data_IF_450372633025
#
_entry.id   IF_450372633025
#
_cell.length_a   1.000
_cell.length_b   1.000
_cell.length_c   1.000
_cell.angle_alpha   90.00
_cell.angle_beta   90.00
_cell.angle_gamma   90.00
#
_symmetry.space_group_name_H-M   'P 1'
#
loop_
_entity.id
_entity.type
_entity.pdbx_description
1 polymer ?
#
# COMPACT_ATOMS: atom_id res chain seq x y z
N UNK A 1 -7.30 -4.11 -13.04
CA UNK A 1 -6.46 -5.05 -11.82
C UNK A 1 -7.15 -6.31 -11.73
N UNK A 2 -5.88 -7.19 -11.09
CA UNK A 2 -5.71 -8.99 -11.56
C UNK A 2 -7.00 -9.68 -10.37
N UNK A 3 -7.55 -10.48 -11.23
CA UNK A 3 -8.36 -11.20 -10.28
C UNK A 3 -7.69 -11.81 -8.74
N UNK A 4 -8.51 -12.14 -7.67
CA UNK A 4 -7.76 -12.78 -6.50
C UNK A 4 -6.74 -14.01 -6.42
N UNK A 5 -7.57 -15.07 -7.65
CA UNK A 5 -6.84 -15.80 -7.94
C UNK A 5 -5.17 -15.72 -8.49
N UNK A 6 -4.80 -14.73 -9.47
CA UNK A 6 -4.12 -14.33 -9.82
C UNK A 6 -3.22 -13.26 -9.20
N UNK A 7 -3.37 -12.89 -8.38
CA UNK A 7 -2.37 -11.92 -7.14
C UNK A 7 -1.17 -12.70 -6.11
N UNK A 8 -0.22 -12.08 -6.42
CA UNK A 8 0.64 -12.57 -5.59
C UNK A 8 1.31 -11.95 -4.35
N UNK A 9 1.48 -12.46 -3.26
CA UNK A 9 1.85 -11.43 -1.81
C UNK A 9 2.91 -10.69 -2.55
N UNK A 10 2.76 -9.47 -1.94
CA UNK A 10 3.48 -7.91 -1.83
C UNK A 10 4.96 -8.58 -0.74
N UNK A 11 5.95 -8.59 -1.51
CA UNK A 11 7.55 -8.81 -1.46
C UNK A 11 7.45 -7.70 0.64
N UNK A 12 7.79 -8.83 1.96
CA UNK A 12 7.86 -7.72 3.03
C UNK A 12 9.24 -7.18 3.22
N UNK A 13 8.73 -6.04 3.76
CA UNK A 13 9.74 -5.12 4.07
C UNK A 13 9.92 -4.59 5.36
N UNK A 14 10.96 -4.30 6.09
CA UNK A 14 10.93 -3.33 7.29
C UNK A 14 11.73 -2.17 7.36
N UNK A 15 10.83 -1.06 7.27
CA UNK A 15 12.14 0.35 6.72
C UNK A 15 11.83 1.19 8.01
N UNK A 16 12.33 2.23 7.98
CA UNK A 16 12.21 3.44 9.09
C UNK A 16 11.49 4.55 8.89
N UNK A 17 10.79 4.83 9.71
CA UNK A 17 9.79 6.32 9.66
C UNK A 17 10.42 7.36 10.03
N UNK A 18 9.87 8.61 10.18
CA UNK A 18 10.70 9.69 10.31
C UNK A 18 10.63 10.06 11.96
N UNK A 19 10.22 8.84 12.90
CA UNK A 19 10.32 8.96 14.35
C UNK A 19 11.44 7.55 14.69
N UNK A 20 12.03 7.24 13.18
CA UNK A 20 13.40 5.87 13.72
C UNK A 20 12.39 4.71 13.86
N UNK A 21 11.27 4.40 13.87
CA UNK A 21 10.28 3.41 13.67
C UNK A 21 10.07 2.37 13.21
N UNK A 22 10.57 0.96 12.97
CA UNK A 22 10.34 0.26 11.84
C UNK A 22 9.22 -0.19 11.54
N UNK A 23 8.51 0.02 10.50
CA UNK A 23 7.77 -0.14 9.23
C UNK A 23 7.37 -1.12 8.86
N UNK A 24 6.62 -2.20 8.89
CA UNK A 24 6.67 -3.48 8.22
C UNK A 24 5.41 -3.44 7.47
N UNK A 25 5.49 -4.10 6.26
CA UNK A 25 4.36 -3.96 5.49
C UNK A 25 3.38 -5.22 6.11
N UNK A 26 3.87 -6.02 6.77
CA UNK A 26 2.79 -6.93 7.33
C UNK A 26 1.83 -6.26 8.28
N UNK A 27 2.64 -5.23 8.81
CA UNK A 27 1.61 -4.38 9.95
C UNK A 27 0.47 -3.52 9.46
N UNK A 28 0.20 -4.12 8.03
CA UNK A 28 -0.56 -3.57 7.18
C UNK A 28 -2.19 -4.58 7.03
N UNK A 29 -1.48 -5.89 7.31
CA UNK A 29 -2.59 -7.07 7.09
C UNK A 29 -3.86 -6.68 7.54
N UNK A 30 -4.73 -7.04 6.51
CA UNK A 30 -6.01 -6.80 6.79
C UNK A 30 -6.84 -5.47 6.13
N UNK A 31 -5.92 -4.33 6.22
CA UNK A 31 -6.01 -3.04 5.37
C UNK A 31 -5.55 -3.71 3.72
N UNK A 32 -6.58 -2.07 2.88
CA UNK A 32 -6.27 -2.18 1.64
C UNK A 32 -4.98 -1.38 1.55
N UNK A 33 -4.12 -1.60 1.11
CA UNK A 33 -2.80 -0.56 1.27
C UNK A 33 -2.30 0.03 -0.22
N UNK A 34 -2.40 1.16 -0.65
CA UNK A 34 -1.63 2.27 -1.32
C UNK A 34 -0.44 2.57 -1.35
N UNK A 35 0.45 1.61 -1.98
CA UNK A 35 2.20 1.31 -1.44
C UNK A 35 2.24 2.21 -2.23
N UNK A 36 2.95 3.80 -2.31
CA UNK A 36 3.59 4.30 -3.35
C UNK A 36 5.00 4.89 -3.33
N UNK A 37 6.18 4.33 -4.16
CA UNK A 37 7.65 4.84 -4.57
C UNK A 37 7.39 5.76 -4.82
N UNK A 38 8.02 6.67 -4.41
CA UNK A 38 8.39 8.13 -4.92
C UNK A 38 9.65 8.76 -4.54
N UNK A 39 10.04 9.84 -4.73
CA UNK A 39 10.67 10.76 -4.48
C UNK A 39 10.32 12.47 -4.66
N UNK A 40 11.51 12.95 -3.57
CA UNK A 40 10.79 14.72 -3.80
C UNK A 40 11.05 15.36 -4.80
N UNK A 41 11.85 14.99 -6.04
CA UNK A 41 11.88 15.27 -6.85
C UNK A 41 11.73 15.05 -8.28
N UNK A 42 10.28 14.32 -8.14
CA UNK A 42 9.92 13.32 -9.08
C UNK A 42 8.52 14.52 -9.12
N UNK A 43 8.23 15.39 -10.34
CA UNK A 43 7.24 15.95 -11.18
C UNK A 43 5.93 15.29 -10.90
N UNK A 44 5.48 14.20 -11.40
CA UNK A 44 4.32 13.35 -11.58
C UNK A 44 3.99 13.12 -9.89
N UNK A 45 5.28 12.46 -9.00
CA UNK A 45 4.47 12.08 -7.61
C UNK A 45 4.21 13.35 -6.84
N UNK A 46 4.61 14.35 -7.09
CA UNK A 46 3.84 15.43 -6.45
C UNK A 46 2.42 15.95 -7.00
N UNK A 47 2.09 15.65 -7.86
CA UNK A 47 0.36 15.43 -8.93
C UNK A 47 -0.02 14.75 -7.78
N UNK A 48 0.16 13.78 -7.74
CA UNK A 48 -0.43 12.34 -7.08
C UNK A 48 -0.76 12.53 -5.54
N UNK A 49 0.12 13.20 -5.07
CA UNK A 49 -0.01 12.76 -3.57
C UNK A 49 -0.73 13.10 -2.87
N UNK A 50 -1.87 14.76 -3.61
CA UNK A 50 -2.24 15.12 -2.85
C UNK A 50 -3.75 14.62 -2.88
N UNK A 51 -4.20 13.71 -4.04
CA UNK A 51 -4.89 12.58 -4.34
C UNK A 51 -5.09 11.64 -3.06
N UNK A 52 -3.69 11.52 -2.91
CA UNK A 52 -3.45 9.80 -1.98
C UNK A 52 -3.88 10.45 -0.54
N UNK A 53 -3.34 12.02 -0.04
CA UNK A 53 -3.69 12.60 1.23
C UNK A 53 -5.31 12.07 1.05
N UNK A 54 -6.01 12.23 0.26
CA UNK A 54 -7.62 12.79 -0.12
C UNK A 54 -8.05 11.17 0.39
N UNK A 55 -7.38 10.77 -0.26
CA UNK A 55 -7.89 8.76 -0.12
C UNK A 55 -8.07 8.31 1.30
N UNK A 56 -6.51 8.40 1.53
CA UNK A 56 -5.90 8.26 3.34
C UNK A 56 -7.29 9.12 4.36
N UNK A 57 -7.94 10.23 3.81
CA UNK A 57 -8.64 11.07 4.74
C UNK A 57 -10.19 10.13 4.61
N UNK A 58 -10.18 10.15 3.53
CA UNK A 58 -11.60 9.37 3.17
C UNK A 58 -11.65 8.06 3.89
N UNK A 59 -10.74 7.28 3.62
CA UNK A 59 -11.09 5.87 3.73
C UNK A 59 -10.31 5.00 4.91
N UNK A 60 -9.64 6.13 5.37
CA UNK A 60 -8.80 5.44 7.12
C UNK A 60 -9.52 4.22 7.63
N UNK A 61 -10.89 5.53 8.06
CA UNK A 61 -11.42 4.45 8.73
C UNK A 61 -12.42 3.02 8.13
N UNK A 62 -12.05 2.68 7.03
CA UNK A 62 -12.78 1.85 5.80
C UNK A 62 -11.45 0.54 6.28
N UNK A 63 -10.69 0.97 6.90
CA UNK A 63 -9.41 -0.32 6.51
C UNK A 63 -8.36 -0.10 5.23
N UNK A 64 -8.53 0.91 5.30
CA UNK A 64 -7.27 2.17 4.09
C UNK A 64 -6.21 2.22 4.62
N UNK A 65 -5.09 2.17 4.26
CA UNK A 65 -3.56 2.69 4.30
C UNK A 65 -3.09 3.26 2.86
N UNK A 66 -2.66 4.61 2.69
CA UNK A 66 -1.23 4.86 1.86
C UNK A 66 -0.44 4.41 2.81
N UNK A 67 1.14 4.56 2.23
CA UNK A 67 2.13 4.10 2.62
C UNK A 67 3.42 4.64 1.82
N UNK A 68 3.53 5.58 2.06
CA UNK A 68 4.82 6.17 0.88
C UNK A 68 6.34 5.84 1.55
N UNK A 69 7.20 5.37 0.23
CA UNK A 69 8.49 5.10 0.04
C UNK A 69 9.14 5.69 -0.45
N UNK A 70 10.07 6.80 0.29
CA UNK A 70 10.70 7.55 -0.68
C UNK A 70 12.37 6.44 -1.43
N UNK A 71 12.20 7.50 -1.99
CA UNK A 71 13.44 6.81 -3.05
C UNK A 71 14.61 7.74 -2.65
N UNK A 72 14.20 8.87 -2.56
CA UNK A 72 15.59 9.85 -2.14
C UNK A 72 16.87 9.40 -1.42
N UNK A 73 18.21 9.94 -2.32
CA UNK A 73 19.24 9.18 -1.34
C UNK A 73 19.71 9.70 -0.47
N UNK A 74 18.91 11.31 -0.10
CA UNK A 74 19.50 11.81 0.75
C UNK A 74 18.98 11.77 2.24
N UNK A 75 17.53 11.06 1.81
CA UNK A 75 16.61 10.51 3.39
C UNK A 75 16.62 11.58 3.95
N UNK A 76 16.29 11.51 5.00
CA UNK A 76 15.38 12.22 6.08
C UNK A 76 15.36 14.15 5.76
N UNK A 77 17.12 14.18 5.43
CA UNK A 77 16.96 15.81 5.65
C UNK A 77 16.29 16.36 4.37
N UNK A 78 15.98 15.55 3.43
CA UNK A 78 15.03 16.41 2.11
C UNK A 78 13.72 15.67 2.07
N UNK A 79 13.61 14.45 2.73
CA UNK A 79 12.31 14.35 2.95
C UNK A 79 11.34 14.60 3.99
N UNK A 80 11.67 14.57 5.14
CA UNK A 80 11.16 14.92 5.96
C UNK A 80 10.32 17.13 5.82
N UNK A 81 11.56 17.95 5.14
CA UNK A 81 10.84 19.05 5.16
C UNK A 81 10.04 19.21 3.94
N UNK A 82 9.52 18.51 2.65
CA UNK A 82 9.28 18.27 1.50
C UNK A 82 7.23 17.49 2.11
N UNK A 83 7.37 16.21 3.10
CA UNK A 83 6.37 16.19 3.94
C UNK A 83 6.02 17.02 4.77
N UNK A 84 6.33 17.72 5.34
CA UNK A 84 5.65 19.17 5.99
C UNK A 84 5.26 19.96 5.41
N UNK A 85 5.49 20.18 4.37
CA UNK A 85 5.62 21.75 3.48
C UNK A 85 3.92 21.22 2.61
N UNK A 86 3.99 19.64 2.11
CA UNK A 86 2.68 19.23 1.63
C UNK A 86 1.52 19.30 2.89
N UNK A 87 2.08 18.82 3.81
CA UNK A 87 1.35 18.06 5.06
C UNK A 87 0.59 16.80 4.35
N UNK A 88 1.38 16.23 4.21
CA UNK A 88 1.28 14.69 4.32
C UNK A 88 0.88 14.11 5.44
N UNK A 89 -0.16 13.25 5.44
CA UNK A 89 -1.19 12.99 6.46
C UNK A 89 -1.17 11.12 6.35
N UNK A 90 0.06 10.71 5.88
CA UNK A 90 0.24 9.56 5.80
C UNK A 90 1.61 9.12 6.10
N UNK A 91 1.99 7.84 6.85
CA UNK A 91 3.36 7.34 6.81
C UNK A 91 4.20 7.20 5.31
N UNK A 92 5.31 7.58 5.98
CA UNK A 92 6.06 7.48 4.87
C UNK A 92 7.89 7.06 5.18
N UNK A 93 8.54 5.89 4.61
CA UNK A 93 9.60 5.54 5.08
C UNK A 93 10.44 5.50 3.90
N UNK A 94 11.87 5.28 4.27
CA UNK A 94 12.98 5.51 3.35
C UNK A 94 13.32 4.02 2.91
N UNK A 95 12.95 3.77 1.37
CA UNK A 95 13.72 2.70 0.72
C UNK A 95 14.81 2.90 0.39
N UNK A 96 15.21 1.65 -0.07
CA UNK A 96 16.72 0.93 -0.28
C UNK A 96 16.44 0.18 -1.76
N UNK A 97 17.89 0.40 -2.09
CA UNK A 97 17.94 -0.63 -3.95
C UNK A 97 17.29 -2.25 -3.33
N UNK A 98 17.26 -3.04 -1.97
CA UNK A 98 16.43 -3.89 -1.81
C UNK A 98 15.38 -4.26 -1.96
N UNK A 99 14.88 -3.00 -1.17
CA UNK A 99 13.10 -3.54 -1.42
C UNK A 99 12.83 -2.64 -2.75
N UNK A 100 13.75 -2.08 -3.26
CA UNK A 100 13.37 -1.51 -5.03
C UNK A 100 13.45 -3.17 -6.04
N UNK A 101 14.46 -3.86 -5.30
CA UNK A 101 14.52 -5.38 -6.18
C UNK A 101 13.62 -6.11 -6.11
N UNK A 102 12.94 -5.96 -4.79
CA UNK A 102 11.72 -6.89 -4.64
C UNK A 102 10.64 -6.76 -5.22
N UNK A 103 10.13 -4.97 -6.01
CA UNK A 103 9.29 -4.69 -6.40
C UNK A 103 9.34 -4.88 -7.48
N UNK A 104 10.50 -5.34 -8.50
CA UNK A 104 10.37 -4.99 -9.86
C UNK A 104 11.50 -4.06 -10.14
N UNK A 105 12.42 -3.80 -9.39
CA UNK A 105 13.46 -2.65 -10.09
C UNK A 105 13.11 -1.19 -9.65
N UNK A 106 11.92 -0.82 -9.43
CA UNK A 106 11.24 0.72 -9.51
C UNK A 106 11.86 1.85 -10.34
N UNK A 107 12.15 1.24 -11.65
CA UNK A 107 13.05 2.16 -12.41
C UNK A 107 12.75 3.41 -12.59
N UNK A 108 11.35 3.72 -12.79
CA UNK A 108 10.45 4.75 -12.68
C UNK A 108 9.47 5.28 -11.54
N UNK A 109 9.23 6.47 -11.61
CA UNK A 109 8.94 7.18 -10.67
C UNK A 109 7.57 7.90 -10.91
N UNK A 110 6.46 8.09 -10.21
CA UNK A 110 6.22 7.52 -8.95
C UNK A 110 5.60 6.11 -9.58
N UNK A 111 6.00 4.60 -9.01
CA UNK A 111 5.32 3.81 -9.09
C UNK A 111 4.49 3.26 -7.73
N UNK A 112 3.48 2.96 -8.33
CA UNK A 112 2.61 2.44 -7.14
C UNK A 112 1.83 1.19 -6.87
N UNK A 113 1.86 0.48 -5.79
CA UNK A 113 1.05 -1.12 -5.88
C UNK A 113 -0.12 -0.49 -5.01
N UNK A 114 -1.38 -1.43 -5.48
CA UNK A 114 -2.67 -1.45 -4.48
C UNK A 114 -2.58 -2.73 -4.26
N UNK A 115 -2.49 -3.08 -3.24
CA UNK A 115 -2.54 -4.39 -2.18
C UNK A 115 -3.70 -4.94 -1.47
N UNK A 116 -4.72 -5.81 -1.65
CA UNK A 116 -5.63 -6.33 -0.84
C UNK A 116 -5.28 -6.39 0.63
N UNK A 117 -6.07 -6.73 1.35
CA UNK A 117 -6.25 -7.02 2.95
C UNK A 117 -5.27 -8.31 2.94
N UNK A 118 -5.45 -8.99 2.06
CA UNK A 118 -4.30 -10.48 2.47
C UNK A 118 -2.90 -10.18 2.06
N UNK A 119 -2.68 -8.90 1.37
CA UNK A 119 -1.33 -8.76 1.66
C UNK A 119 -0.83 -9.14 -0.14
N UNK A 120 -1.64 -8.92 -0.61
CA UNK A 120 -1.58 -9.76 -2.19
C UNK A 120 -1.38 -8.41 -3.36
N UNK A 121 -0.65 -8.07 -3.97
CA UNK A 121 -0.78 -7.30 -5.20
C UNK A 121 -1.70 -7.34 -6.05
N UNK A 122 -2.81 -6.53 -6.48
CA UNK A 122 -3.68 -6.30 -6.94
C UNK A 122 -3.31 -5.81 -8.44
N UNK A 123 -3.13 -4.61 -8.38
CA UNK A 123 -2.37 -3.70 -9.39
C UNK A 123 -1.03 -2.60 -9.15
N UNK A 124 -0.72 -2.31 -10.68
CA UNK A 124 0.42 -1.81 -10.26
C UNK A 124 0.49 -0.55 -11.36
N UNK A 125 0.91 0.61 -11.10
CA UNK A 125 1.10 1.70 -11.74
C UNK A 125 2.46 1.95 -11.70
N UNK A 126 2.49 2.23 -13.00
CA UNK A 126 3.89 2.39 -13.62
C UNK A 126 3.69 4.19 -14.06
N UNK A 127 4.53 5.13 -13.14
CA UNK A 127 4.00 6.77 -14.03
C UNK A 127 3.08 6.92 -13.38
N UNK A 128 2.17 8.69 -13.69
CA UNK A 128 1.51 9.21 -13.53
C UNK A 128 0.10 8.32 -14.08
N UNK A 129 -0.64 8.17 -13.02
CA UNK A 129 -2.29 7.23 -13.50
C UNK A 129 -3.31 8.43 -13.08
N UNK A 130 -4.31 7.94 -13.94
CA UNK A 130 -5.83 8.78 -13.56
C UNK A 130 -6.04 8.52 -11.71
N UNK A 131 -6.47 9.66 -11.24
CA UNK A 131 -7.44 9.15 -10.28
C UNK A 131 -8.36 8.31 -9.81
N UNK A 132 -8.73 8.72 -10.59
CA UNK A 132 -10.37 7.82 -10.98
C UNK A 132 -10.14 6.10 -11.16
N UNK A 133 -8.47 5.93 -11.62
CA UNK A 133 -8.53 4.52 -11.81
C UNK A 133 -7.93 3.70 -10.06
N UNK A 134 -7.02 4.48 -9.35
CA UNK A 134 -6.93 4.61 -7.84
C UNK A 134 -7.90 4.57 -7.32
N UNK A 135 -9.34 5.31 -7.12
CA UNK A 135 -10.53 5.52 -6.34
C UNK A 135 -11.12 3.96 -6.66
N UNK A 136 -11.44 4.22 -7.89
CA UNK A 136 -12.42 2.54 -8.30
C UNK A 136 -11.43 1.59 -7.36
N UNK A 137 -10.15 1.07 -7.67
CA UNK A 137 -9.32 0.35 -7.32
C UNK A 137 -9.54 -0.15 -5.87
N UNK A 138 -9.52 0.95 -5.59
CA UNK A 138 -9.45 1.21 -3.74
C UNK A 138 -10.74 0.47 -3.04
N UNK A 139 -11.79 1.49 -3.77
CA UNK A 139 -13.37 0.66 -3.60
C UNK A 139 -13.42 -0.37 -3.99
N UNK A 140 -12.84 -0.55 -4.84
CA UNK A 140 -13.83 -2.77 -5.01
C UNK A 140 -12.89 -3.08 -4.57
N UNK A 141 -11.62 -3.14 -3.67
CA UNK A 141 -10.90 -4.16 -2.93
C UNK A 141 -11.42 -3.67 -1.25
N UNK A 142 -11.79 -2.44 -1.04
CA UNK A 142 -12.59 -2.34 0.24
C UNK A 142 -14.07 -3.47 0.58
N UNK A 143 -15.07 -2.92 -0.53
CA UNK A 143 -15.93 -4.00 -0.54
C UNK A 143 -15.82 -5.59 -0.96
N UNK A 144 -14.18 -5.59 -0.96
CA UNK A 144 -13.97 -7.39 -1.16
C UNK A 144 -14.38 -7.96 0.35
N UNK A 145 -14.81 -9.23 0.52
CA UNK A 145 -14.70 -10.17 1.77
C UNK A 145 -13.53 -9.48 2.51
N UNK A 146 -13.84 -9.78 3.62
CA UNK A 146 -12.38 -9.54 4.57
C UNK A 146 -11.81 -10.73 4.31
N UNK A 147 -10.62 -10.55 4.94
CA UNK A 147 -9.12 -11.67 4.54
C UNK A 147 -9.95 -12.58 5.52
N UNK A 148 -9.04 -14.32 4.65
CA UNK A 148 -9.53 -15.82 5.29
C UNK A 148 -9.63 -16.42 6.42
N UNK A 149 -9.38 -15.35 7.62
CA UNK A 149 -9.76 -15.32 9.02
C UNK A 149 -11.31 -15.72 9.28
N UNK A 150 -12.11 -14.60 8.77
CA UNK A 150 -13.44 -14.60 8.71
C UNK A 150 -14.02 -15.80 7.93
N UNK A 151 -13.44 -16.21 7.03
CA UNK A 151 -13.83 -17.17 6.11
C UNK A 151 -13.64 -18.56 7.08
N UNK A 152 -12.60 -18.98 7.30
CA UNK A 152 -12.20 -20.13 7.50
C UNK A 152 -12.89 -20.15 9.23
N UNK A 153 -12.66 -18.87 10.30
CA UNK A 153 -14.02 -19.37 11.33
C UNK A 153 -15.45 -19.95 10.53
N UNK A 154 -15.81 -19.25 9.32
CA UNK A 154 -16.95 -20.02 8.92
C UNK A 154 -17.10 -21.21 8.94
N UNK A 155 -16.02 -21.69 8.07
CA UNK A 155 -15.98 -22.92 7.83
C UNK A 155 -15.89 -23.88 8.69
N UNK A 156 -15.28 -23.48 9.67
CA UNK A 156 -14.66 -24.66 10.52
C UNK A 156 -15.92 -24.98 10.86
N UNK A 157 -15.90 -24.86 10.88
CA UNK A 157 -16.71 -25.50 10.76
C UNK A 157 -17.38 -26.62 10.81
N UNK A 158 -16.80 -26.28 10.17
CA UNK A 158 -17.45 -27.70 9.98
C UNK A 158 -17.76 -27.67 9.84
N UNK A 159 -17.58 -27.49 9.72
CA UNK A 159 -18.17 -28.19 9.30
C UNK A 159 -18.41 -29.14 9.56
N UNK A 160 -17.92 -29.58 10.03
CA UNK A 160 -18.01 -29.68 9.80
C UNK A 160 -18.28 -30.71 10.19
N UNK A 161 -18.31 -30.46 10.25
CA UNK A 161 -18.69 -30.95 10.89
C UNK A 161 -19.16 -31.57 10.88
N UNK A 162 -19.15 -31.36 10.59
CA UNK A 162 -19.94 -32.10 10.75
C UNK A 162 -19.97 -32.45 11.25
N UNK A 163 -20.02 -32.83 10.75
CA UNK A 163 -19.88 -33.43 11.25
C UNK A 163 -20.83 -34.47 11.42
N UNK A 164 -21.06 -34.41 11.49
CA UNK A 164 -21.25 -34.91 12.13
C UNK A 164 -21.50 -36.13 12.12
N UNK A 165 -22.06 -35.69 11.97
CA UNK A 165 -22.20 -36.49 12.18
C UNK A 165 -22.43 -37.34 12.38
#
# INVERSE_FOLDING_TARGET
MKADKDRHPAPEFALKDSNGKTVRLEDYRGKVVLLDFFATWCGPCKIEIPWFMEMERKNKDRGFAVLGVSMDDEGWDIVKPFLAELGVNYRVVIGNDSTAQLYGGVDALPTTFLIDRNGKIASVHIGLASRKDFEDGIEQLLQAPKADASRTGGMVVPAFALGAK
#
